data_IF_918439441991
#
_entry.id   IF_918439441991
#
_cell.length_a   1.000
_cell.length_b   1.000
_cell.length_c   1.000
_cell.angle_alpha   90.00
_cell.angle_beta   90.00
_cell.angle_gamma   90.00
#
_symmetry.space_group_name_H-M   'P 1'
#
loop_
_entity.id
_entity.type
_entity.pdbx_description
1 polymer ?
#
# COMPACT_ATOMS: atom_id res chain seq x y z
N UNK A 1 2.58 12.79 4.89
CA UNK A 1 1.05 13.40 4.83
C UNK A 1 1.41 15.51 4.31
N UNK A 2 2.11 15.98 4.79
CA UNK A 2 2.13 16.82 4.08
C UNK A 2 2.99 17.32 2.54
N UNK A 3 3.48 16.61 2.11
CA UNK A 3 3.23 16.42 0.74
C UNK A 3 2.64 16.39 -0.02
N UNK A 4 1.93 15.35 -0.01
CA UNK A 4 0.50 14.87 -0.60
C UNK A 4 -0.05 16.00 -0.25
N UNK A 5 -0.60 16.74 0.78
CA UNK A 5 -1.51 17.96 1.46
C UNK A 5 -0.75 19.10 0.00
N UNK A 6 -0.23 19.35 -0.82
CA UNK A 6 0.68 20.23 -1.68
C UNK A 6 0.55 19.54 -3.15
N UNK A 7 0.00 18.51 -3.40
CA UNK A 7 -0.59 17.90 -4.21
C UNK A 7 0.32 17.01 -4.97
N UNK A 8 1.58 16.32 -4.04
CA UNK A 8 2.29 15.75 -5.02
C UNK A 8 1.69 13.78 -4.66
N UNK A 9 2.33 12.92 -5.33
CA UNK A 9 1.92 11.98 -5.06
C UNK A 9 3.46 10.82 -4.37
N UNK A 10 3.26 11.11 -2.65
CA UNK A 10 4.57 10.27 -2.09
C UNK A 10 4.37 8.90 -1.73
N UNK A 11 5.66 7.85 -2.05
CA UNK A 11 5.61 7.15 -2.15
C UNK A 11 7.07 6.73 -0.72
N UNK A 12 6.30 6.53 0.17
CA UNK A 12 7.12 5.73 1.24
C UNK A 12 7.33 4.37 1.66
N UNK A 13 8.51 4.48 1.83
CA UNK A 13 8.78 2.52 2.03
C UNK A 13 9.53 2.11 3.18
N UNK A 14 8.64 1.36 3.63
CA UNK A 14 8.97 0.85 4.92
C UNK A 14 9.80 -0.52 4.50
N UNK A 15 10.69 -0.41 4.69
CA UNK A 15 11.40 -1.97 4.49
C UNK A 15 11.29 -3.23 4.79
N UNK A 16 10.73 -3.60 5.72
CA UNK A 16 10.03 -4.75 6.21
C UNK A 16 8.86 -4.29 6.75
N UNK A 17 7.54 -4.96 6.47
CA UNK A 17 6.11 -5.05 7.12
C UNK A 17 6.06 -5.39 8.59
N UNK A 18 7.23 -5.93 9.33
CA UNK A 18 7.32 -5.79 10.76
C UNK A 18 7.34 -4.08 11.23
N UNK A 19 7.72 -3.41 10.43
CA UNK A 19 8.05 -2.27 11.08
C UNK A 19 6.79 -0.89 10.83
N UNK A 20 5.47 -1.68 9.77
CA UNK A 20 4.69 -0.90 9.61
C UNK A 20 4.18 -0.63 11.24
N UNK A 21 4.04 -1.08 11.99
CA UNK A 21 3.98 -1.25 13.57
C UNK A 21 4.10 0.41 14.29
N UNK A 22 5.49 0.79 13.73
CA UNK A 22 6.02 1.89 14.37
C UNK A 22 5.29 3.32 13.49
N UNK A 23 4.54 2.99 12.54
CA UNK A 23 3.79 4.09 11.58
C UNK A 23 2.52 4.18 11.69
N UNK A 24 1.57 2.59 12.41
CA UNK A 24 1.23 2.27 12.53
C UNK A 24 -0.10 3.77 13.20
N UNK A 25 -0.26 4.11 13.89
CA UNK A 25 -0.53 5.12 15.23
C UNK A 25 -0.92 6.40 13.72
N UNK A 26 0.30 6.87 12.98
CA UNK A 26 0.08 7.72 11.74
C UNK A 26 -1.07 6.98 10.68
N UNK A 27 -0.77 6.17 10.45
CA UNK A 27 -1.63 5.70 9.15
C UNK A 27 -3.05 5.84 10.28
N UNK A 28 -3.38 4.95 10.78
CA UNK A 28 -4.26 4.63 11.33
C UNK A 28 -5.28 6.39 11.78
N UNK A 29 -4.58 6.73 12.72
CA UNK A 29 -5.23 8.17 13.22
C UNK A 29 -5.16 9.45 12.57
N UNK A 30 -3.73 9.31 11.22
CA UNK A 30 -4.02 10.52 10.96
C UNK A 30 -4.10 9.98 9.37
N UNK A 31 -3.27 9.59 8.72
CA UNK A 31 -3.49 9.42 7.09
C UNK A 31 -4.92 8.73 6.59
N UNK A 32 -5.27 8.07 7.15
CA UNK A 32 -6.69 7.22 6.91
C UNK A 32 -8.06 8.27 7.20
N UNK A 33 -7.53 9.07 7.95
CA UNK A 33 -8.65 10.25 8.36
C UNK A 33 -8.54 11.44 7.96
N UNK A 34 -7.44 11.86 7.70
CA UNK A 34 -7.43 13.60 7.11
C UNK A 34 -8.30 14.14 6.22
N UNK A 35 -8.75 13.21 5.27
CA UNK A 35 -10.12 13.37 4.59
C UNK A 35 -11.07 13.72 5.62
N UNK A 36 -11.54 12.71 6.35
CA UNK A 36 -12.54 12.90 6.92
C UNK A 36 -12.46 14.14 7.91
N UNK A 37 -11.36 14.44 8.46
CA UNK A 37 -11.47 15.24 9.53
C UNK A 37 -11.23 16.65 9.25
N UNK A 38 -10.78 16.74 8.13
CA UNK A 38 -11.32 18.10 6.99
C UNK A 38 -12.66 18.07 6.37
N UNK A 39 -13.49 17.62 6.43
CA UNK A 39 -14.95 17.60 5.81
C UNK A 39 -14.65 17.64 4.28
N UNK A 40 -13.91 16.40 3.75
CA UNK A 40 -13.83 15.69 2.30
C UNK A 40 -13.02 17.41 1.63
N UNK A 41 -12.36 18.26 2.06
CA UNK A 41 -11.87 19.19 1.54
C UNK A 41 -10.37 18.97 1.25
N UNK A 42 -9.71 17.99 1.53
CA UNK A 42 -8.90 17.68 0.72
C UNK A 42 -8.18 16.36 0.50
N UNK A 43 -7.46 16.12 -0.22
CA UNK A 43 -7.14 14.81 -0.61
C UNK A 43 -5.53 14.31 0.13
N UNK A 44 -5.24 13.16 -0.34
CA UNK A 44 -3.93 12.75 0.62
C UNK A 44 -3.52 11.45 -0.20
N UNK A 45 -3.18 11.41 -1.27
CA UNK A 45 -2.91 10.76 -2.24
C UNK A 45 -1.36 10.52 -2.25
N UNK A 46 -1.54 8.89 -1.14
CA UNK A 46 -0.14 9.16 -0.53
C UNK A 46 0.08 7.43 -0.80
N UNK A 47 1.02 6.65 -1.04
CA UNK A 47 1.51 4.87 -1.15
C UNK A 47 2.11 4.85 -0.12
N UNK A 48 1.91 3.92 0.96
CA UNK A 48 2.72 3.30 1.93
C UNK A 48 3.73 1.82 1.39
N UNK A 49 4.27 1.18 0.58
CA UNK A 49 5.11 0.59 0.46
C UNK A 49 6.16 -0.23 1.08
N UNK A 50 5.42 -1.44 1.63
CA UNK A 50 6.19 -2.55 2.27
C UNK A 50 6.25 -3.94 1.77
N UNK A 51 7.58 -4.76 1.67
CA UNK A 51 7.56 -6.08 1.87
C UNK A 51 7.17 -6.76 2.99
N UNK A 52 6.05 -7.80 2.76
CA UNK A 52 5.74 -8.40 3.66
C UNK A 52 6.34 -10.18 3.44
N UNK A 53 5.99 -10.76 4.37
CA UNK A 53 6.06 -12.27 4.24
C UNK A 53 7.52 -12.91 4.73
N UNK A 54 7.12 -14.09 5.06
CA UNK A 54 8.35 -14.89 5.56
C UNK A 54 9.43 -16.00 4.69
N UNK A 55 10.12 -17.08 4.88
CA UNK A 55 10.52 -18.33 4.14
C UNK A 55 12.25 -16.93 3.56
N UNK A 56 12.68 -16.55 4.33
CA UNK A 56 13.94 -15.94 3.75
C UNK A 56 14.88 -16.07 4.89
N UNK A 57 14.40 -17.17 5.94
CA UNK A 57 15.12 -16.93 7.13
C UNK A 57 15.80 -15.27 7.83
N UNK A 58 15.31 -14.66 7.77
CA UNK A 58 15.02 -13.54 8.47
C UNK A 58 14.56 -13.51 9.94
N UNK A 59 13.99 -14.50 10.42
CA UNK A 59 13.46 -14.53 11.97
C UNK A 59 12.06 -14.37 12.03
N UNK A 60 11.43 -14.44 13.02
CA UNK A 60 9.98 -14.03 13.55
C UNK A 60 9.70 -12.53 13.43
N UNK A 61 10.62 -11.46 13.52
CA UNK A 61 10.71 -10.25 13.60
C UNK A 61 11.13 -9.21 12.13
N UNK A 62 11.03 -9.86 10.99
CA UNK A 62 11.33 -9.92 9.96
C UNK A 62 10.19 -10.62 8.93
N UNK A 63 9.33 -11.61 9.59
CA UNK A 63 8.88 -12.65 8.44
C UNK A 63 7.20 -12.41 8.53
N UNK A 64 6.39 -11.67 9.53
CA UNK A 64 5.03 -11.24 9.68
C UNK A 64 4.52 -11.02 8.40
N UNK A 65 3.33 -11.30 8.12
CA UNK A 65 2.39 -10.38 7.27
C UNK A 65 1.00 -9.57 8.24
N UNK A 66 1.27 -8.59 8.55
CA UNK A 66 0.45 -7.39 9.23
C UNK A 66 -0.50 -6.58 8.91
N UNK A 67 -0.65 -6.56 7.78
CA UNK A 67 -1.55 -6.64 6.87
C UNK A 67 -3.34 -6.17 7.10
N UNK A 68 -3.53 -7.26 8.05
CA UNK A 68 -4.39 -7.40 8.95
C UNK A 68 -4.91 -6.20 9.90
N UNK A 69 -4.02 -5.48 10.50
CA UNK A 69 -3.96 -4.11 10.79
C UNK A 69 -4.21 -3.43 10.30
N UNK A 70 -4.58 -3.03 9.30
CA UNK A 70 -5.48 -1.92 8.60
C UNK A 70 -6.17 -2.33 7.79
N UNK A 71 -6.83 -3.76 7.78
CA UNK A 71 -8.24 -3.89 7.05
C UNK A 71 -9.43 -3.58 7.79
N UNK A 72 -10.08 -3.04 7.33
CA UNK A 72 -11.46 -2.37 7.77
C UNK A 72 -11.01 -0.70 8.15
N UNK A 73 -10.12 -0.56 8.03
CA UNK A 73 -10.15 1.28 8.22
C UNK A 73 -10.79 1.70 7.20
N UNK A 74 -11.61 2.61 7.32
CA UNK A 74 -12.26 3.53 6.53
C UNK A 74 -11.37 4.79 5.78
N UNK A 75 -11.50 4.99 4.68
CA UNK A 75 -10.40 6.13 3.97
C UNK A 75 -8.92 5.90 4.21
N UNK A 76 -8.85 4.61 3.50
CA UNK A 76 -7.47 3.57 3.99
C UNK A 76 -7.35 2.08 2.60
N UNK A 77 -6.64 2.19 1.96
CA UNK A 77 -6.87 0.97 0.99
C UNK A 77 -5.75 0.20 1.13
N UNK A 78 -5.89 -0.98 1.10
CA UNK A 78 -4.62 -2.13 1.35
C UNK A 78 -4.88 -2.96 0.10
N UNK A 79 -3.56 -3.42 -0.26
CA UNK A 79 -3.30 -4.24 -2.07
C UNK A 79 -2.73 -4.63 -1.72
N UNK A 80 -2.24 -5.90 -1.88
CA UNK A 80 -1.54 -7.29 -1.69
C UNK A 80 -1.63 -7.94 -3.16
N UNK A 81 -0.75 -7.37 -4.34
CA UNK A 81 -0.70 -8.60 -5.35
C UNK A 81 -0.34 -9.91 -4.68
N UNK A 82 -1.48 -10.62 -6.05
CA UNK A 82 -1.22 -12.13 -5.51
C UNK A 82 0.00 -12.43 -6.80
N UNK A 83 0.52 -13.77 -6.95
CA UNK A 83 1.12 -14.48 -8.11
C UNK A 83 -0.38 -15.00 -8.97
N UNK A 84 -1.36 -15.62 -8.37
CA UNK A 84 -2.64 -16.00 -9.20
C UNK A 84 -3.25 -14.89 -9.91
N UNK A 85 -2.62 -13.64 -9.66
CA UNK A 85 -3.77 -12.76 -10.68
C UNK A 85 -3.12 -12.72 -12.14
N UNK A 86 -1.41 -12.88 -11.82
CA UNK A 86 -0.69 -12.89 -13.31
C UNK A 86 -1.21 -13.61 -14.17
N UNK A 87 -1.54 -14.46 -14.16
CA UNK A 87 -2.71 -15.57 -15.12
C UNK A 87 -3.92 -14.96 -15.69
N UNK A 88 -4.33 -14.06 -14.95
CA UNK A 88 -5.97 -13.27 -15.46
C UNK A 88 -5.13 -12.41 -16.60
N UNK A 89 -5.53 -12.43 -18.08
CA UNK A 89 -5.41 -11.98 -19.15
C UNK A 89 -4.35 -10.70 -19.22
N UNK A 90 -2.99 -11.23 -20.00
CA UNK A 90 -2.33 -10.82 -21.16
C UNK A 90 -2.94 -9.61 -22.53
N UNK A 91 -4.24 -10.80 -22.36
CA UNK A 91 -5.06 -10.18 -23.30
C UNK A 91 -5.56 -8.82 -23.24
N UNK A 92 -5.99 -8.27 -21.95
CA UNK A 92 -6.63 -7.08 -21.70
C UNK A 92 -5.44 -5.70 -21.14
N UNK A 93 -4.43 -6.13 -20.77
CA UNK A 93 -3.70 -5.39 -19.87
C UNK A 93 -2.94 -4.62 -21.63
N UNK A 94 -3.00 -3.30 -21.12
CA UNK A 94 -2.55 -2.37 -22.21
C UNK A 94 -0.92 -2.19 -21.81
N UNK A 95 -0.69 -2.93 -21.05
CA UNK A 95 1.04 -2.60 -20.60
C UNK A 95 1.72 -3.91 -20.99
N UNK A 96 2.25 -4.19 -21.89
CA UNK A 96 2.96 -6.02 -22.31
C UNK A 96 3.98 -6.07 -21.43
N UNK A 97 4.26 -5.49 -20.58
CA UNK A 97 5.53 -5.62 -19.51
C UNK A 97 5.06 -5.14 -18.36
N UNK A 98 3.83 -5.35 -17.61
CA UNK A 98 3.15 -5.35 -16.67
C UNK A 98 2.40 -6.31 -15.90
N UNK A 99 2.69 -6.80 -14.94
CA UNK A 99 1.63 -7.97 -14.47
C UNK A 99 0.66 -7.07 -13.80
N UNK A 100 0.07 -8.01 -13.18
CA UNK A 100 -1.21 -7.38 -12.07
C UNK A 100 -0.97 -6.42 -11.41
N UNK A 101 0.19 -7.09 -10.84
CA UNK A 101 1.17 -5.97 -9.64
C UNK A 101 1.44 -4.81 -9.86
N UNK A 102 1.75 -4.68 -11.47
CA UNK A 102 1.73 -3.05 -11.71
C UNK A 102 0.95 -2.70 -11.98
N UNK A 103 -0.12 -3.05 -12.34
CA UNK A 103 -1.29 -2.41 -13.20
C UNK A 103 -2.00 -1.32 -11.50
N UNK A 104 -1.99 -2.37 -10.43
CA UNK A 104 -3.00 -2.20 -8.63
C UNK A 104 -1.83 -1.19 -8.43
N UNK A 105 -0.61 -1.32 -9.01
CA UNK A 105 0.59 -0.05 -8.36
C UNK A 105 0.13 1.50 -9.00
N UNK A 106 0.04 0.92 -10.13
CA UNK A 106 -0.56 2.03 -11.05
C UNK A 106 -1.78 3.15 -10.71
N UNK A 107 -2.90 1.88 -10.45
CA UNK A 107 -4.20 2.47 -10.12
C UNK A 107 -3.82 2.80 -8.72
N UNK A 108 -3.08 2.55 -7.72
CA UNK A 108 -2.92 3.53 -6.75
C UNK A 108 -2.04 4.98 -6.84
N UNK A 109 -0.90 4.48 -7.48
CA UNK A 109 -0.40 5.70 -7.77
C UNK A 109 -1.04 7.10 -8.58
N UNK A 110 -2.04 6.81 -9.15
CA UNK A 110 -3.03 7.61 -9.62
C UNK A 110 -4.33 8.07 -8.80
N UNK A 111 -4.58 7.05 -7.82
CA UNK A 111 -5.81 7.11 -6.93
C UNK A 111 -5.75 8.61 -5.62
N UNK A 112 -6.39 9.02 -5.17
CA UNK A 112 -6.75 10.15 -4.77
C UNK A 112 -6.85 10.37 -2.94
N UNK A 113 -6.76 8.57 -2.64
CA UNK A 113 -6.66 7.92 -1.39
C UNK A 113 -5.61 7.38 -1.02
N UNK A 114 -4.77 7.58 0.79
CA UNK A 114 -3.99 6.83 0.81
C UNK A 114 -3.81 5.49 0.96
N UNK A 115 -2.87 4.80 0.88
CA UNK A 115 -3.02 3.11 0.56
C UNK A 115 -1.79 2.85 1.20
N UNK A 116 -2.35 1.50 1.88
CA UNK A 116 -0.56 0.41 1.96
C UNK A 116 -0.54 -0.90 0.84
N UNK A 117 0.07 -0.45 0.23
CA UNK A 117 1.04 -0.98 -1.28
C UNK A 117 2.19 -2.88 -0.99
N UNK A 118 1.71 -3.69 -0.48
CA UNK A 118 2.14 -5.00 0.00
C UNK A 118 2.79 -5.60 -0.89
N UNK A 119 4.05 -6.06 -0.92
CA UNK A 119 4.74 -6.92 -1.74
C UNK A 119 5.42 -8.07 -1.17
N UNK A 120 5.10 -9.08 -1.22
CA UNK A 120 5.06 -10.51 -1.02
C UNK A 120 6.97 -10.84 -1.17
N UNK A 121 7.88 -10.85 -0.47
CA UNK A 121 8.85 -10.83 -0.40
C UNK A 121 9.64 -12.36 -1.37
N UNK A 122 8.80 -13.16 -1.74
CA UNK A 122 9.06 -14.09 -2.83
C UNK A 122 7.69 -13.94 -3.78
N UNK A 123 7.81 -12.74 -4.32
CA UNK A 123 7.03 -12.59 -5.63
C UNK A 123 8.48 -12.06 -6.48
#
# INVERSE_FOLDING_TARGET
AGMALRGLHPVVEIMFGDFVTLAADQIINHIAKFRWMYNEQVRLPLTIRTPMGGRRGYGPTHSQTLEKIFLGIPGFLVLAPSPLQHSMSLAENPFPFGGAADLLYRQVLMGEDPALFIENKLL
#
